data_IF_539328297525
#
_entry.id   IF_539328297525
#
_cell.length_a   1.000
_cell.length_b   1.000
_cell.length_c   1.000
_cell.angle_alpha   90.00
_cell.angle_beta   90.00
_cell.angle_gamma   90.00
#
_symmetry.space_group_name_H-M   'P 1'
#
loop_
_entity.id
_entity.type
_entity.pdbx_description
1 polymer ?
#
# COMPACT_ATOMS: atom_id res chain seq x y z
N UNK A 1 -6.41 10.27 3.17
CA UNK A 1 -4.29 9.74 3.33
C UNK A 1 -3.66 8.40 2.25
N UNK A 2 -4.56 7.28 1.97
CA UNK A 2 -4.35 6.61 1.07
C UNK A 2 -4.17 7.18 -0.30
N UNK A 3 -5.85 7.68 -1.14
CA UNK A 3 -5.79 7.86 -2.23
C UNK A 3 -5.27 9.19 -2.22
N UNK A 4 -4.49 10.38 -1.74
CA UNK A 4 -3.66 11.51 -1.93
C UNK A 4 -2.62 11.16 -2.36
N UNK A 5 -2.03 9.54 -1.26
CA UNK A 5 -0.64 8.79 -1.75
C UNK A 5 -0.44 8.57 -3.05
N UNK A 6 -1.62 7.66 -3.17
CA UNK A 6 -1.77 6.96 -4.44
C UNK A 6 -1.66 7.85 -5.79
N UNK A 7 -2.41 9.05 -5.63
CA UNK A 7 -2.49 10.19 -6.53
C UNK A 7 -1.25 10.96 -6.94
N UNK A 8 -0.22 10.85 -5.63
CA UNK A 8 0.92 11.12 -6.12
C UNK A 8 2.20 10.74 -6.38
N UNK A 9 1.71 9.07 -5.97
CA UNK A 9 2.57 8.15 -7.00
C UNK A 9 2.12 8.27 -8.63
N UNK A 10 1.07 8.20 -8.73
CA UNK A 10 0.63 8.11 -10.32
C UNK A 10 1.05 9.59 -10.95
N UNK A 11 0.86 10.57 -10.09
CA UNK A 11 1.67 11.72 -10.50
C UNK A 11 3.13 11.77 -11.25
N UNK A 12 4.09 11.45 -9.55
CA UNK A 12 5.05 11.31 -9.54
C UNK A 12 5.52 10.20 -11.11
N UNK A 13 4.55 9.04 -11.03
CA UNK A 13 5.19 8.12 -12.82
C UNK A 13 4.70 8.75 -14.08
N UNK A 14 3.88 9.74 -13.92
CA UNK A 14 4.02 10.55 -15.40
C UNK A 14 4.56 11.88 -15.45
N UNK A 15 5.16 12.52 -14.62
CA UNK A 15 5.97 13.52 -14.60
C UNK A 15 7.62 13.19 -14.63
N UNK A 16 8.03 12.45 -15.24
CA UNK A 16 9.51 11.66 -15.29
C UNK A 16 10.45 12.70 -15.59
N UNK A 17 9.86 13.65 -16.77
CA UNK A 17 10.59 14.80 -17.76
C UNK A 17 11.05 15.97 -16.54
N UNK A 18 10.25 16.50 -15.80
CA UNK A 18 10.04 17.76 -14.96
C UNK A 18 11.20 17.06 -13.75
N UNK A 19 11.09 15.50 -13.05
CA UNK A 19 11.76 14.77 -12.05
C UNK A 19 13.45 15.04 -12.50
N UNK A 20 13.78 14.71 -13.75
CA UNK A 20 14.37 14.92 -14.90
C UNK A 20 15.76 15.94 -14.51
N UNK A 21 14.96 16.95 -15.27
CA UNK A 21 15.02 18.33 -15.36
C UNK A 21 15.82 19.15 -13.74
N UNK A 22 14.69 18.72 -12.81
CA UNK A 22 15.56 19.36 -11.35
C UNK A 22 16.74 18.24 -11.19
N UNK A 23 16.57 17.05 -11.19
CA UNK A 23 17.62 16.18 -10.88
C UNK A 23 19.44 16.76 -11.80
N UNK A 24 19.05 17.43 -12.89
CA UNK A 24 20.10 17.89 -13.58
C UNK A 24 20.34 18.98 -13.09
N UNK A 25 19.28 20.26 -12.79
CA UNK A 25 19.86 21.16 -12.38
C UNK A 25 20.53 21.08 -11.27
N UNK A 26 20.09 20.16 -9.71
CA UNK A 26 21.04 19.63 -8.79
C UNK A 26 22.10 18.77 -9.22
N UNK A 27 22.50 18.40 -10.23
CA UNK A 27 23.81 17.71 -10.43
C UNK A 27 24.92 18.88 -10.70
N UNK A 28 24.40 20.12 -11.56
CA UNK A 28 24.97 20.98 -12.10
C UNK A 28 25.18 21.86 -11.09
N UNK A 29 24.61 22.07 -10.16
CA UNK A 29 24.61 23.26 -9.16
C UNK A 29 25.78 22.57 -8.15
N UNK A 30 26.20 21.01 -8.02
CA UNK A 30 27.19 20.47 -7.46
C UNK A 30 28.41 20.55 -8.13
N UNK A 31 28.56 20.85 -9.60
CA UNK A 31 29.57 20.44 -10.07
C UNK A 31 29.40 19.22 -11.03
N UNK A 32 28.58 18.29 -11.08
CA UNK A 32 28.78 16.58 -11.30
C UNK A 32 27.79 16.87 -13.20
N UNK A 33 28.67 16.17 -13.88
CA UNK A 33 28.14 16.36 -15.33
C UNK A 33 26.97 15.12 -15.77
N UNK A 34 25.70 16.10 -15.57
CA UNK A 34 24.81 14.82 -15.81
C UNK A 34 24.08 14.37 -16.99
N UNK A 35 24.80 13.60 -17.57
CA UNK A 35 25.14 12.35 -18.79
C UNK A 35 25.23 11.16 -18.84
N UNK A 36 23.72 10.53 -19.52
CA UNK A 36 23.53 9.14 -19.20
C UNK A 36 25.36 8.75 -20.15
N UNK A 37 25.38 7.31 -19.57
CA UNK A 37 26.61 6.40 -19.90
C UNK A 37 26.32 6.16 -21.39
N UNK A 38 27.40 7.00 -22.62
CA UNK A 38 27.59 6.43 -23.85
C UNK A 38 28.10 4.74 -24.19
N UNK A 39 27.68 4.04 -23.43
CA UNK A 39 28.27 2.86 -23.54
C UNK A 39 27.69 2.06 -25.59
N UNK A 40 28.59 1.70 -26.32
CA UNK A 40 28.45 0.71 -27.09
C UNK A 40 27.43 0.21 -27.28
N UNK A 41 26.48 -0.49 -27.88
CA UNK A 41 25.74 -1.78 -28.02
C UNK A 41 26.12 -2.84 -28.48
N UNK A 42 26.40 -3.73 -27.88
CA UNK A 42 26.69 -4.85 -28.89
C UNK A 42 25.85 -5.10 -29.56
N UNK A 43 25.90 -5.48 -30.89
CA UNK A 43 24.83 -6.14 -32.06
C UNK A 43 24.91 -7.70 -32.06
N UNK A 44 23.97 -7.91 -31.32
CA UNK A 44 23.90 -10.12 -31.39
C UNK A 44 23.71 -10.21 -33.15
N UNK A 45 24.25 -11.36 -33.71
CA UNK A 45 23.84 -11.78 -34.86
C UNK A 45 22.79 -12.57 -35.05
N UNK A 46 21.47 -11.53 -35.69
CA UNK A 46 20.20 -12.44 -35.85
C UNK A 46 20.81 -13.37 -37.05
N UNK A 47 19.62 -14.26 -36.61
CA UNK A 47 19.38 -15.48 -38.10
C UNK A 47 18.42 -15.42 -38.29
N UNK A 48 18.93 -15.66 -39.94
CA UNK A 48 17.25 -14.88 -41.18
C UNK A 48 15.92 -15.52 -40.75
N UNK A 49 15.71 -16.79 -40.11
CA UNK A 49 14.93 -17.19 -39.61
C UNK A 49 14.08 -16.46 -37.74
N UNK A 50 15.50 -15.62 -37.40
CA UNK A 50 15.07 -15.40 -36.19
C UNK A 50 13.90 -14.54 -35.97
N UNK A 51 12.23 -14.73 -36.19
CA UNK A 51 11.60 -13.51 -35.82
C UNK A 51 11.38 -12.52 -35.08
N UNK A 52 12.10 -13.03 -33.86
CA UNK A 52 11.70 -12.87 -32.04
C UNK A 52 12.89 -12.14 -31.40
N UNK A 53 13.41 -11.04 -32.08
CA UNK A 53 14.19 -10.43 -31.51
C UNK A 53 13.24 -9.06 -30.68
N UNK A 54 13.32 -9.42 -29.60
CA UNK A 54 13.26 -7.83 -29.22
C UNK A 54 13.97 -7.32 -28.86
N UNK A 55 13.72 -5.85 -29.49
CA UNK A 55 14.52 -4.64 -29.72
C UNK A 55 14.75 -4.12 -28.60
N UNK A 56 16.58 -4.73 -27.55
CA UNK A 56 16.22 -3.30 -26.84
C UNK A 56 16.52 -2.28 -26.97
N UNK A 57 15.35 -1.49 -26.04
CA UNK A 57 15.56 0.13 -26.27
C UNK A 57 16.99 0.62 -25.97
N UNK A 58 17.55 1.30 -27.75
CA UNK A 58 18.86 1.70 -27.34
C UNK A 58 19.07 3.02 -26.68
N UNK A 59 18.19 3.61 -26.29
CA UNK A 59 18.35 5.24 -26.02
C UNK A 59 18.30 4.70 -24.12
N UNK A 60 19.66 4.98 -23.49
CA UNK A 60 19.88 4.75 -22.17
C UNK A 60 19.00 5.68 -20.97
N UNK A 61 18.21 6.68 -21.53
CA UNK A 61 17.24 7.49 -20.84
C UNK A 61 16.22 7.04 -20.86
N UNK A 62 15.26 6.61 -22.07
CA UNK A 62 14.05 5.76 -21.74
C UNK A 62 14.62 4.17 -21.25
N UNK A 63 15.38 3.90 -21.39
CA UNK A 63 15.92 2.84 -20.80
C UNK A 63 15.77 2.89 -18.71
N UNK A 64 16.84 3.93 -19.02
CA UNK A 64 16.36 4.06 -17.06
C UNK A 64 15.20 4.93 -16.76
N UNK A 65 14.30 5.53 -17.63
CA UNK A 65 12.93 6.04 -17.39
C UNK A 65 11.63 4.56 -17.29
N UNK A 66 11.92 3.51 -17.65
CA UNK A 66 10.98 2.45 -17.88
C UNK A 66 11.38 1.33 -16.81
N UNK A 67 12.86 1.06 -16.87
CA UNK A 67 13.71 0.12 -16.15
C UNK A 67 13.77 0.32 -14.71
N UNK A 68 14.03 1.13 -14.46
CA UNK A 68 14.38 1.97 -13.46
C UNK A 68 13.39 2.68 -13.07
N UNK A 69 13.23 3.85 -13.00
CA UNK A 69 11.88 4.88 -12.42
C UNK A 69 11.03 4.33 -12.32
N UNK A 70 10.21 4.35 -14.04
CA UNK A 70 8.98 3.21 -13.98
C UNK A 70 8.18 1.96 -13.15
N UNK A 71 9.33 1.56 -13.29
CA UNK A 71 9.48 0.35 -12.63
C UNK A 71 9.54 0.19 -10.49
N UNK A 72 10.33 1.19 -10.44
CA UNK A 72 10.18 1.09 -9.05
C UNK A 72 9.29 2.19 -8.63
N UNK A 73 8.66 3.20 -9.37
CA UNK A 73 7.01 3.98 -9.07
C UNK A 73 5.77 2.90 -8.61
N UNK A 74 5.81 1.51 -9.79
CA UNK A 74 5.01 1.04 -9.98
C UNK A 74 5.14 0.16 -8.69
N UNK A 75 6.28 -0.38 -8.02
CA UNK A 75 6.71 -1.56 -7.00
C UNK A 75 6.05 -0.89 -6.15
N UNK A 76 6.06 0.56 -5.52
CA UNK A 76 6.20 1.61 -4.20
C UNK A 76 4.34 1.08 -4.34
N UNK A 77 3.77 1.88 -5.34
CA UNK A 77 2.40 1.97 -6.04
C UNK A 77 2.21 0.39 -5.16
N UNK A 78 2.16 -0.49 -5.61
CA UNK A 78 1.55 -1.69 -5.48
C UNK A 78 1.92 -2.11 -3.96
N UNK A 79 2.99 -1.94 -3.39
CA UNK A 79 3.45 -2.06 -2.20
C UNK A 79 2.34 -1.23 -1.08
N UNK A 80 2.03 -0.21 -1.59
CA UNK A 80 1.35 0.75 -0.91
C UNK A 80 -0.53 0.56 -1.06
N UNK A 81 -0.55 -0.07 -2.24
CA UNK A 81 -2.07 -0.63 -2.25
C UNK A 81 -2.48 -1.74 -1.65
N UNK A 82 -1.65 -2.86 -1.41
CA UNK A 82 -1.38 -3.49 -0.66
C UNK A 82 -1.77 -3.89 0.54
N UNK A 83 -0.55 -2.98 1.22
CA UNK A 83 -0.16 -2.63 2.93
C UNK A 83 -1.97 -2.39 3.18
N UNK A 84 -2.79 -1.41 2.55
CA UNK A 84 -3.66 -0.80 3.08
C UNK A 84 -4.66 -1.31 2.89
N UNK A 85 -4.79 -2.69 1.83
CA UNK A 85 -5.91 -3.29 1.53
C UNK A 85 -5.98 -4.70 2.63
N UNK A 86 -4.61 -5.02 3.27
CA UNK A 86 -4.23 -5.43 4.01
C UNK A 86 -4.71 -5.26 5.77
N UNK A 87 -4.84 -3.55 6.17
CA UNK A 87 -4.68 -2.90 6.99
C UNK A 87 -6.10 -2.54 7.50
N UNK A 88 -6.75 -2.81 6.23
CA UNK A 88 -8.31 -2.29 6.17
C UNK A 88 -9.00 -4.11 6.72
N UNK A 89 -8.63 -5.01 5.68
CA UNK A 89 -8.85 -6.37 6.12
C UNK A 89 -8.96 -6.23 8.10
N UNK A 90 -7.46 -5.85 8.25
CA UNK A 90 -7.57 -6.03 9.65
C UNK A 90 -8.03 -5.02 10.36
N UNK A 91 -8.41 -3.89 9.98
CA UNK A 91 -9.19 -2.62 10.59
C UNK A 91 -10.72 -3.48 10.77
N UNK A 92 -11.38 -4.10 9.46
CA UNK A 92 -12.87 -4.48 9.74
C UNK A 92 -13.15 -5.59 10.35
N UNK A 93 -12.18 -6.47 10.33
CA UNK A 93 -12.04 -7.68 11.34
C UNK A 93 -12.36 -7.51 12.74
N UNK A 94 -11.13 -6.06 13.43
CA UNK A 94 -11.29 -6.14 14.88
C UNK A 94 -12.00 -4.44 15.20
N UNK A 95 -12.37 -4.01 14.20
CA UNK A 95 -12.89 -2.33 14.82
C UNK A 95 -13.83 -2.63 15.51
N UNK A 96 -14.42 -3.46 15.38
CA UNK A 96 -16.04 -3.77 16.19
C UNK A 96 -15.57 -3.69 17.69
N UNK A 97 -14.32 -4.72 18.35
CA UNK A 97 -13.60 -4.39 19.83
C UNK A 97 -13.63 -2.98 20.35
N UNK A 98 -13.15 -2.12 19.44
CA UNK A 98 -13.24 -0.36 20.01
C UNK A 98 -13.82 -0.45 21.13
N UNK A 99 -13.80 0.16 22.05
CA UNK A 99 -14.77 0.70 22.87
C UNK A 99 -15.98 1.38 22.30
N UNK A 100 -15.76 2.29 21.27
CA UNK A 100 -16.82 3.27 20.88
C UNK A 100 -17.91 2.23 19.80
N UNK A 101 -16.81 1.00 19.30
CA UNK A 101 -17.98 0.20 18.22
C UNK A 101 -18.62 -0.72 19.13
N UNK A 102 -18.22 -1.20 20.57
CA UNK A 102 -19.16 -2.01 21.41
C UNK A 102 -20.17 -1.09 21.95
N UNK A 103 -19.88 -0.15 22.32
CA UNK A 103 -21.21 0.71 22.94
C UNK A 103 -22.32 0.84 21.91
N UNK A 104 -22.00 1.28 20.85
CA UNK A 104 -22.62 2.10 20.08
C UNK A 104 -23.16 1.00 19.05
N UNK A 105 -22.80 -0.18 18.71
CA UNK A 105 -23.46 -0.79 17.72
C UNK A 105 -24.55 -1.52 18.37
N UNK A 106 -25.46 -2.26 17.37
CA UNK A 106 -26.86 -3.28 17.92
C UNK A 106 -25.90 -4.36 18.82
N UNK A 107 -26.77 -5.29 19.34
CA UNK A 107 -26.38 -6.06 20.30
C UNK A 107 -26.02 -7.55 19.09
N UNK A 108 -27.13 -7.85 18.13
CA UNK A 108 -27.25 -8.87 17.15
C UNK A 108 -25.89 -8.51 16.00
N UNK A 109 -25.72 -6.85 15.87
CA UNK A 109 -24.44 -6.45 15.02
C UNK A 109 -23.12 -7.57 15.54
N UNK A 110 -22.91 -6.67 16.98
CA UNK A 110 -21.66 -7.03 17.96
C UNK A 110 -21.61 -8.28 17.79
N UNK A 111 -22.45 -9.40 17.96
CA UNK A 111 -22.59 -10.61 18.53
C UNK A 111 -22.71 -11.64 16.73
N UNK A 112 -22.98 -10.57 15.96
CA UNK A 112 -22.58 -11.57 14.88
C UNK A 112 -20.68 -11.02 14.10
N UNK A 113 -20.48 -10.17 14.52
CA UNK A 113 -19.01 -9.56 14.62
C UNK A 113 -18.18 -10.08 15.42
N UNK A 114 -18.45 -10.67 16.67
CA UNK A 114 -17.61 -11.29 17.29
C UNK A 114 -17.58 -12.54 16.98
N UNK A 115 -18.98 -13.84 16.56
CA UNK A 115 -19.16 -14.94 16.56
C UNK A 115 -18.20 -15.30 14.62
N UNK A 116 -17.79 -13.88 14.26
CA UNK A 116 -17.06 -13.59 12.99
C UNK A 116 -15.63 -14.12 13.37
N UNK A 117 -15.46 -12.82 13.83
CA UNK A 117 -14.14 -13.13 14.45
C UNK A 117 -13.46 -14.53 14.87
N UNK A 118 -13.92 -14.92 16.39
CA UNK A 118 -14.09 -16.26 16.91
C UNK A 118 -14.27 -17.69 15.63
N UNK A 119 -14.96 -17.80 15.05
CA UNK A 119 -14.34 -19.08 13.58
C UNK A 119 -13.64 -18.75 13.08
N UNK A 120 -13.40 -17.33 12.61
CA UNK A 120 -11.51 -17.15 11.73
C UNK A 120 -10.55 -17.87 12.84
N UNK A 121 -10.82 -17.00 13.74
CA UNK A 121 -9.75 -17.56 14.92
C UNK A 121 -10.23 -18.53 15.51
N UNK A 122 -10.55 -19.43 15.41
CA UNK A 122 -11.20 -20.78 16.53
C UNK A 122 -10.16 -21.12 16.90
N UNK A 123 -8.25 -21.52 17.10
CA UNK A 123 -7.45 -21.68 17.63
C UNK A 123 -7.29 -20.76 18.68
N UNK A 124 -7.69 -19.69 18.67
CA UNK A 124 -7.37 -18.61 19.79
C UNK A 124 -8.55 -17.79 20.66
N UNK A 125 -9.71 -18.23 19.54
CA UNK A 125 -10.88 -17.70 20.66
C UNK A 125 -11.73 -18.71 20.88
N UNK A 126 -12.15 -18.91 21.99
CA UNK A 126 -13.30 -19.83 22.60
C UNK A 126 -14.78 -19.31 22.16
N UNK A 127 -15.70 -20.80 22.22
CA UNK A 127 -16.40 -20.50 21.53
C UNK A 127 -17.80 -19.54 22.39
N UNK A 128 -17.17 -19.32 23.76
CA UNK A 128 -17.92 -18.17 24.49
C UNK A 128 -17.85 -17.09 23.77
N UNK A 129 -16.56 -16.41 23.50
CA UNK A 129 -15.92 -15.58 22.81
C UNK A 129 -17.45 -14.34 22.18
N UNK A 130 -18.22 -14.63 21.93
CA UNK A 130 -19.02 -13.61 21.23
C UNK A 130 -20.49 -13.69 22.71
N UNK A 131 -20.32 -14.36 23.78
CA UNK A 131 -21.17 -14.03 25.13
C UNK A 131 -20.65 -13.25 25.98
N UNK A 132 -18.80 -13.23 25.86
CA UNK A 132 -18.26 -12.21 26.43
C UNK A 132 -18.48 -11.16 26.32
N UNK A 133 -18.40 -10.98 24.82
CA UNK A 133 -18.15 -9.35 24.44
C UNK A 133 -19.74 -9.10 24.59
N UNK A 134 -20.68 -9.47 24.75
CA UNK A 134 -22.15 -9.30 25.00
C UNK A 134 -22.20 -8.99 26.43
N UNK A 135 -21.59 -9.51 27.69
CA UNK A 135 -21.10 -9.42 29.04
C UNK A 135 -20.85 -8.21 29.13
N UNK A 136 -19.30 -8.14 28.09
CA UNK A 136 -18.90 -6.93 28.54
C UNK A 136 -19.74 -5.49 28.23
N UNK A 137 -20.41 -5.73 27.41
CA UNK A 137 -21.01 -4.19 27.15
C UNK A 137 -21.78 -4.14 28.08
N UNK A 138 -22.74 -5.06 28.50
CA UNK A 138 -23.82 -4.73 29.48
C UNK A 138 -23.30 -4.71 30.71
N UNK A 139 -21.99 -5.18 31.13
CA UNK A 139 -21.37 -4.83 32.63
C UNK A 139 -20.30 -3.50 32.34
N UNK A 140 -19.74 -3.23 31.29
CA UNK A 140 -19.00 -2.11 31.26
C UNK A 140 -18.91 -0.76 30.49
N UNK A 141 -20.28 -0.79 29.95
CA UNK A 141 -20.90 0.15 29.03
C UNK A 141 -20.92 1.19 29.25
N UNK A 142 -20.89 1.55 31.15
CA UNK A 142 -20.26 3.45 31.38
C UNK A 142 -18.77 3.36 31.49
N UNK A 143 -17.86 2.44 31.52
CA UNK A 143 -16.29 2.98 31.25
C UNK A 143 -15.97 2.69 30.09
N UNK A 144 -16.54 1.95 29.57
CA UNK A 144 -16.26 2.04 27.71
C UNK A 144 -16.73 3.36 27.23
N UNK A 145 -17.24 4.06 27.58
CA UNK A 145 -18.19 5.47 27.05
C UNK A 145 -17.31 6.55 27.96
N UNK A 146 -16.91 6.49 28.89
CA UNK A 146 -15.65 6.95 29.53
C UNK A 146 -14.29 7.05 28.54
N UNK A 147 -13.94 6.01 28.38
CA UNK A 147 -12.33 5.28 27.27
C UNK A 147 -12.78 6.54 25.94
N UNK A 148 -14.02 6.48 25.52
CA UNK A 148 -14.31 7.20 24.30
C UNK A 148 -14.11 8.63 23.91
N UNK A 149 -13.87 9.13 25.31
CA UNK A 149 -13.76 11.24 25.52
C UNK A 149 -12.34 11.10 25.86
N UNK A 150 -11.34 10.47 25.84
CA UNK A 150 -10.10 11.19 25.69
C UNK A 150 -9.79 11.07 23.82
N UNK A 151 -9.56 12.71 23.37
CA UNK A 151 -9.23 12.99 22.37
C UNK A 151 -8.03 13.03 21.85
N UNK A 152 -7.90 12.38 20.62
CA UNK A 152 -7.22 12.38 20.23
C UNK A 152 -6.60 13.47 19.57
#
# INVERSE_FOLDING_TARGET
MLNSSLTSMENLRNNFANIKEEAIGLAKKRGITPEFEKKRHRKVRQFFDDFNADEKLQDRERLFEVDVFKANVDVITTQLKNRFESMNGIYKSFSFLSPKNIVSTTNDLLYNEASNLQKVYSLDLSSEFPNQIMSLKAVFSEDLTKLNSIKS
#
